data_IF_894545248589
#
_entry.id   IF_894545248589
#
_cell.length_a   1.000
_cell.length_b   1.000
_cell.length_c   1.000
_cell.angle_alpha   90.00
_cell.angle_beta   90.00
_cell.angle_gamma   90.00
#
_symmetry.space_group_name_H-M   'P 1'
#
loop_
_entity.id
_entity.type
_entity.pdbx_description
1 polymer ?
#
# COMPACT_ATOMS: atom_id res chain seq x y z
N UNK A 1 -39.25 8.11 -15.66
CA UNK A 1 -37.62 8.05 -14.58
C UNK A 1 -36.87 7.05 -14.03
N UNK A 2 -37.53 5.94 -14.34
CA UNK A 2 -36.87 5.02 -13.70
C UNK A 2 -36.04 3.78 -14.10
N UNK A 3 -35.78 4.11 -15.47
CA UNK A 3 -34.88 3.34 -16.20
C UNK A 3 -33.60 3.89 -16.47
N UNK A 4 -33.41 4.78 -16.50
CA UNK A 4 -32.04 5.88 -16.22
C UNK A 4 -31.03 5.71 -15.19
N UNK A 5 -31.31 5.28 -14.27
CA UNK A 5 -30.46 4.94 -12.83
C UNK A 5 -29.74 3.92 -13.29
N UNK A 6 -30.66 2.66 -13.70
CA UNK A 6 -29.59 1.25 -13.57
C UNK A 6 -28.69 0.91 -14.97
N UNK A 7 -29.00 2.54 -15.62
CA UNK A 7 -27.96 2.32 -17.22
C UNK A 7 -26.89 3.45 -16.50
N UNK A 8 -26.74 4.70 -16.04
CA UNK A 8 -26.11 5.13 -15.35
C UNK A 8 -25.29 4.38 -14.70
N UNK A 9 -25.87 3.49 -13.69
CA UNK A 9 -24.83 2.84 -12.25
C UNK A 9 -23.82 1.89 -13.44
N UNK A 10 -24.58 1.64 -14.29
CA UNK A 10 -23.58 0.38 -14.92
C UNK A 10 -22.31 0.73 -16.04
N UNK A 11 -22.44 2.37 -16.62
CA UNK A 11 -21.77 3.12 -17.38
C UNK A 11 -20.36 3.33 -16.20
N UNK A 12 -21.08 4.39 -15.04
CA UNK A 12 -19.87 3.99 -13.93
C UNK A 12 -19.11 2.76 -13.30
N UNK A 13 -19.66 2.10 -13.50
CA UNK A 13 -18.93 0.82 -13.37
C UNK A 13 -17.66 0.26 -13.94
N UNK A 14 -18.36 0.42 -15.42
CA UNK A 14 -17.48 0.26 -16.81
C UNK A 14 -16.06 1.39 -16.54
N UNK A 15 -16.23 2.84 -16.43
CA UNK A 15 -15.40 4.05 -15.75
C UNK A 15 -14.33 3.48 -15.13
N UNK A 16 -14.95 2.89 -13.48
CA UNK A 16 -14.66 2.81 -12.31
C UNK A 16 -13.14 1.49 -12.54
N UNK A 17 -13.82 0.82 -13.56
CA UNK A 17 -13.14 -0.70 -13.48
C UNK A 17 -11.79 -0.23 -14.82
N UNK A 18 -12.20 0.61 -15.92
CA UNK A 18 -11.39 0.80 -16.58
C UNK A 18 -10.17 1.90 -16.17
N UNK A 19 -10.44 2.87 -14.74
CA UNK A 19 -9.64 3.81 -14.49
C UNK A 19 -8.62 2.89 -13.54
N UNK A 20 -9.49 1.56 -13.06
CA UNK A 20 -8.23 0.65 -12.06
C UNK A 20 -7.31 -0.29 -12.92
N UNK A 21 -8.04 -0.72 -13.83
CA UNK A 21 -6.74 -1.34 -15.13
C UNK A 21 -5.66 -0.33 -15.55
N UNK A 22 -6.25 0.92 -15.82
CA UNK A 22 -5.53 1.56 -16.48
C UNK A 22 -3.78 2.06 -15.32
N UNK A 23 -4.60 1.97 -14.25
CA UNK A 23 -3.64 2.70 -12.66
C UNK A 23 -2.74 1.18 -12.23
N UNK A 24 -3.60 -0.15 -12.96
CA UNK A 24 -2.44 -1.39 -12.38
C UNK A 24 -1.84 -1.94 -13.30
N UNK A 25 -1.80 -1.31 -14.70
CA UNK A 25 -1.14 -2.35 -15.89
C UNK A 25 0.71 -1.64 -15.68
N UNK A 26 0.87 -0.90 -14.86
CA UNK A 26 2.17 -0.78 -14.82
C UNK A 26 3.15 -1.95 -13.85
N UNK A 27 3.74 -2.24 -14.11
CA UNK A 27 4.69 -3.47 -14.27
C UNK A 27 5.37 -3.34 -12.76
N UNK A 28 5.32 -2.58 -11.47
CA UNK A 28 5.73 -2.36 -10.40
C UNK A 28 5.81 -3.92 -9.31
N UNK A 29 6.33 -4.55 -9.45
CA UNK A 29 6.59 -5.53 -8.77
C UNK A 29 6.87 -5.35 -7.42
N UNK A 30 5.98 -4.99 -6.47
CA UNK A 30 6.61 -5.07 -4.83
C UNK A 30 6.56 -6.65 -3.81
N UNK A 31 7.80 -6.75 -4.24
CA UNK A 31 7.66 -7.60 -2.86
C UNK A 31 7.47 -7.64 -1.41
N UNK A 32 5.95 -7.40 -1.20
CA UNK A 32 5.33 -6.94 -0.25
C UNK A 32 5.66 -7.97 1.19
N UNK A 33 6.06 -8.19 1.61
CA UNK A 33 6.34 -9.28 2.69
C UNK A 33 5.65 -9.08 3.41
N UNK A 34 4.29 -8.66 3.27
CA UNK A 34 3.28 -8.40 4.69
C UNK A 34 2.00 -9.42 4.31
N UNK A 35 1.79 -10.09 5.27
CA UNK A 35 0.42 -11.16 5.78
C UNK A 35 -0.81 -9.84 5.49
N UNK A 36 -1.87 -10.17 4.83
CA UNK A 36 -3.06 -9.51 4.66
C UNK A 36 -3.38 -9.72 6.24
N UNK A 37 -3.12 -10.07 7.54
CA UNK A 37 -3.32 -10.01 8.86
C UNK A 37 -2.54 -8.35 9.12
N UNK A 38 -1.25 -8.84 8.67
CA UNK A 38 -0.39 -7.68 8.86
C UNK A 38 -0.49 -6.66 8.40
N UNK A 39 -1.13 -6.42 7.02
CA UNK A 39 -1.64 -5.31 6.03
C UNK A 39 -2.56 -4.70 6.77
N UNK A 40 -3.81 -5.53 7.30
CA UNK A 40 -5.02 -5.02 8.06
C UNK A 40 -4.73 -4.56 9.48
N UNK A 41 -3.93 -5.06 10.34
CA UNK A 41 -3.45 -4.04 11.21
C UNK A 41 -2.77 -3.29 11.34
N UNK A 42 -1.94 -3.59 10.08
CA UNK A 42 -1.58 -2.16 9.65
C UNK A 42 -1.90 -0.94 9.09
N UNK A 43 -2.55 -1.17 8.40
CA UNK A 43 -4.37 0.01 7.27
C UNK A 43 -4.51 0.31 9.19
N UNK A 44 -5.67 -0.63 9.42
CA UNK A 44 -6.74 0.17 10.99
C UNK A 44 -6.01 0.59 11.88
N UNK A 45 -4.81 0.43 12.44
CA UNK A 45 -4.28 0.54 14.17
C UNK A 45 -3.91 1.97 13.93
N UNK A 46 -4.40 3.00 14.79
CA UNK A 46 -3.69 4.25 15.00
C UNK A 46 -2.95 4.02 16.09
N UNK A 47 -1.54 4.37 16.19
CA UNK A 47 -0.62 4.73 16.94
C UNK A 47 -0.05 6.19 17.15
N UNK A 48 0.04 6.15 18.45
CA UNK A 48 0.75 7.69 19.27
C UNK A 48 1.89 7.76 19.38
N UNK A 49 3.02 8.16 19.79
CA UNK A 49 4.47 8.89 19.60
C UNK A 49 4.07 8.79 21.50
N UNK A 50 5.22 8.31 21.92
CA UNK A 50 5.03 7.29 23.33
C UNK A 50 5.59 9.10 24.11
N UNK A 51 6.62 10.31 23.47
CA UNK A 51 6.96 11.24 24.04
C UNK A 51 6.01 12.11 23.67
N UNK A 52 4.75 12.53 22.98
CA UNK A 52 4.36 13.85 22.72
C UNK A 52 3.05 13.41 22.55
N UNK A 53 2.27 12.31 22.49
CA UNK A 53 1.02 12.03 22.44
C UNK A 53 0.41 12.14 21.67
N UNK A 54 1.10 12.98 20.19
CA UNK A 54 0.87 13.20 18.96
C UNK A 54 0.77 11.74 18.17
N UNK A 55 -0.37 11.87 16.90
CA UNK A 55 -0.40 10.60 16.65
C UNK A 55 0.61 10.58 15.16
N UNK A 56 0.75 9.27 15.19
CA UNK A 56 2.12 8.65 14.11
C UNK A 56 1.24 8.86 12.56
N UNK A 57 2.29 9.54 11.94
CA UNK A 57 1.72 9.34 10.07
C UNK A 57 3.03 8.19 9.28
N UNK A 58 2.44 7.75 8.59
CA UNK A 58 3.06 6.20 8.65
C UNK A 58 3.88 6.77 6.87
N UNK A 59 5.35 6.70 6.80
CA UNK A 59 6.10 6.42 5.61
C UNK A 59 6.64 5.66 5.26
N UNK A 60 6.43 5.40 4.02
CA UNK A 60 6.68 4.47 3.41
C UNK A 60 8.48 4.75 2.58
N UNK A 61 9.10 3.67 2.70
CA UNK A 61 10.85 3.96 2.24
C UNK A 61 10.67 3.07 1.07
N UNK A 62 10.91 2.93 0.23
CA UNK A 62 11.15 2.49 -0.84
C UNK A 62 13.39 2.00 -1.08
N UNK A 63 13.70 1.17 -0.79
CA UNK A 63 15.09 0.82 -1.50
C UNK A 63 14.87 -0.36 -2.48
N UNK A 64 15.69 0.55 -3.35
CA UNK A 64 15.81 -0.17 -4.63
C UNK A 64 16.80 -1.51 -4.58
N UNK A 65 16.45 -2.61 -4.41
CA UNK A 65 17.26 -4.02 -4.72
C UNK A 65 18.15 -4.47 -5.72
N UNK A 66 17.60 -3.98 -7.16
CA UNK A 66 18.26 -4.14 -8.42
C UNK A 66 17.18 -4.55 -9.70
N UNK A 67 17.45 -4.92 -10.37
CA UNK A 67 16.61 -5.83 -11.55
C UNK A 67 16.99 -7.39 -11.07
N UNK A 68 15.99 -8.44 -11.79
CA UNK A 68 15.92 -9.59 -11.85
C UNK A 68 14.64 -10.05 -12.11
N UNK A 69 14.94 -11.36 -13.10
CA UNK A 69 13.69 -12.29 -12.91
C UNK A 69 12.79 -12.91 -11.88
N UNK A 70 11.62 -12.18 -11.69
CA UNK A 70 10.66 -12.73 -10.88
C UNK A 70 9.32 -13.87 -11.22
N UNK A 71 9.17 -14.88 -10.94
CA UNK A 71 8.50 -16.30 -11.19
C UNK A 71 6.66 -15.49 -10.59
N UNK A 72 5.97 -15.39 -10.74
CA UNK A 72 4.69 -14.73 -10.30
C UNK A 72 3.47 -15.81 -11.11
N UNK A 73 3.10 -16.74 -10.40
CA UNK A 73 1.53 -17.49 -11.19
C UNK A 73 2.06 -18.15 -12.11
N UNK A 74 3.29 -18.49 -12.21
CA UNK A 74 4.06 -18.84 -13.67
C UNK A 74 4.38 -19.05 -14.82
N UNK A 75 4.43 -17.31 -14.41
CA UNK A 75 4.83 -16.14 -15.68
C UNK A 75 5.93 -15.24 -15.18
N UNK A 76 7.26 -15.78 -15.34
CA UNK A 76 8.29 -15.09 -15.52
C UNK A 76 8.62 -13.52 -16.15
N UNK A 77 8.71 -12.80 -15.13
CA UNK A 77 8.78 -11.65 -15.67
C UNK A 77 10.11 -10.64 -15.01
N UNK A 78 10.72 -10.37 -15.66
CA UNK A 78 11.69 -9.08 -15.67
C UNK A 78 11.10 -7.91 -15.03
N UNK A 79 11.79 -7.65 -13.64
CA UNK A 79 11.05 -6.50 -13.17
C UNK A 79 12.14 -6.17 -12.09
N UNK A 80 11.83 -4.27 -12.21
CA UNK A 80 12.93 -3.73 -10.93
C UNK A 80 12.09 -4.30 -9.78
N UNK A 81 13.18 -4.84 -8.71
CA UNK A 81 12.97 -5.39 -7.25
C UNK A 81 12.89 -4.06 -6.33
N UNK A 82 11.70 -3.54 -5.75
CA UNK A 82 11.46 -2.65 -4.51
C UNK A 82 11.14 -3.25 -3.45
N UNK A 83 12.56 -3.15 -2.10
CA UNK A 83 11.97 -3.15 -0.65
C UNK A 83 10.92 -2.15 -0.25
N UNK A 84 10.05 -2.39 -0.19
CA UNK A 84 9.18 -1.44 0.68
C UNK A 84 9.19 -1.52 1.96
N UNK A 85 10.20 -0.50 2.64
CA UNK A 85 10.09 -0.62 4.23
C UNK A 85 9.15 0.55 5.15
N UNK A 86 8.30 0.32 6.05
CA UNK A 86 7.51 1.40 6.63
C UNK A 86 8.04 1.60 7.90
N UNK A 87 7.65 2.51 8.00
CA UNK A 87 8.28 3.49 9.43
C UNK A 87 7.06 4.44 9.97
N UNK A 88 6.82 5.02 11.13
CA UNK A 88 5.68 5.50 11.75
C UNK A 88 6.53 6.47 12.77
N UNK A 89 6.49 7.47 12.02
CA UNK A 89 6.62 9.35 12.28
C UNK A 89 6.14 10.36 12.86
N UNK A 90 6.44 10.87 14.27
CA UNK A 90 5.81 11.86 14.72
C UNK A 90 6.26 13.05 14.08
N UNK A 91 5.53 13.53 13.57
CA UNK A 91 5.52 15.35 12.62
C UNK A 91 5.57 16.07 13.75
N UNK A 92 5.89 16.22 15.40
CA UNK A 92 5.53 17.31 16.46
C UNK A 92 6.88 16.56 17.01
N UNK A 93 7.65 15.86 17.27
CA UNK A 93 9.33 15.69 17.69
C UNK A 93 9.75 14.51 16.69
N UNK A 94 9.44 14.73 15.71
CA UNK A 94 10.41 14.39 14.75
C UNK A 94 11.00 12.52 14.78
N UNK A 95 10.60 11.84 15.55
CA UNK A 95 10.91 10.67 15.95
C UNK A 95 10.53 9.52 15.24
N UNK A 96 10.72 8.85 14.68
CA UNK A 96 10.80 7.07 14.02
C UNK A 96 10.60 6.24 14.45
N UNK A 97 9.45 5.17 14.66
CA UNK A 97 9.26 3.86 15.10
C UNK A 97 9.12 3.19 13.88
N UNK A 98 9.64 1.81 14.08
CA UNK A 98 9.41 0.55 13.28
C UNK A 98 8.09 0.26 13.98
N UNK A 99 7.41 -0.77 13.44
CA UNK A 99 6.14 -1.23 13.62
C UNK A 99 6.15 -2.12 14.57
N UNK A 100 7.27 -2.73 14.58
CA UNK A 100 7.53 -3.80 15.86
C UNK A 100 7.70 -3.02 17.30
N UNK A 101 8.40 -1.95 17.38
CA UNK A 101 8.12 -1.41 18.60
C UNK A 101 7.07 -0.63 18.86
N UNK A 102 5.86 -0.66 18.57
CA UNK A 102 4.71 -0.32 18.96
C UNK A 102 3.84 -1.05 19.07
N UNK A 103 3.97 -2.59 19.25
CA UNK A 103 3.16 -3.58 19.51
C UNK A 103 3.74 -4.02 21.02
N UNK A 104 3.98 -3.73 21.45
CA UNK A 104 4.22 -3.76 23.28
C UNK A 104 3.58 -2.74 23.80
#
# INVERSE_FOLDING_TARGET
MGELLPILILVAIIIIAGLLLARFGNSRHYEIELTFKQLMDYYLKKHYCKSCNNRLKRIAKDEYKGEGWSSIMNTSTHAKKYKRTYEMHCSNCGRSYQSEQLNQ
#
